data_IF_064523163673
#
_entry.id   IF_064523163673
#
_cell.length_a   1.000
_cell.length_b   1.000
_cell.length_c   1.000
_cell.angle_alpha   90.00
_cell.angle_beta   90.00
_cell.angle_gamma   90.00
#
_symmetry.space_group_name_H-M   'P 1'
#
loop_
_entity.id
_entity.type
_entity.pdbx_description
1 polymer ?
#
# COMPACT_ATOMS: atom_id res chain seq x y z
N UNK A 1 -48.57 35.15 34.72
CA UNK A 1 -48.01 33.43 33.43
C UNK A 1 -47.02 32.94 34.41
N UNK A 2 -47.64 31.54 34.14
CA UNK A 2 -46.56 30.58 34.49
C UNK A 2 -45.40 30.11 33.93
N UNK A 3 -44.25 30.84 34.32
CA UNK A 3 -43.18 30.77 33.56
C UNK A 3 -42.40 29.11 33.90
N UNK A 4 -42.59 28.27 34.59
CA UNK A 4 -42.02 27.17 34.52
C UNK A 4 -42.18 25.97 33.21
N UNK A 5 -43.63 26.11 33.07
CA UNK A 5 -43.76 25.14 31.55
C UNK A 5 -43.22 25.48 30.87
N UNK A 6 -43.01 26.71 30.72
CA UNK A 6 -41.92 27.47 29.50
C UNK A 6 -40.53 27.11 29.48
N UNK A 7 -40.58 27.31 30.90
CA UNK A 7 -38.46 26.55 30.98
C UNK A 7 -38.30 25.11 30.59
N UNK A 8 -39.65 24.31 30.57
CA UNK A 8 -39.74 22.83 30.97
C UNK A 8 -39.86 22.57 29.35
N UNK A 9 -40.68 23.19 28.90
CA UNK A 9 -40.73 22.99 27.17
C UNK A 9 -39.32 23.15 26.36
N UNK A 10 -38.71 24.24 26.53
CA UNK A 10 -37.32 25.02 26.01
C UNK A 10 -36.21 24.15 26.85
N UNK A 11 -36.30 23.26 27.85
CA UNK A 11 -35.25 22.31 28.06
C UNK A 11 -35.36 21.25 27.49
N UNK A 12 -36.69 20.61 27.12
CA UNK A 12 -36.87 19.48 25.68
C UNK A 12 -36.36 19.76 24.70
N UNK A 13 -36.59 20.79 24.15
CA UNK A 13 -36.25 20.79 22.55
C UNK A 13 -35.22 21.27 22.70
N UNK A 14 -34.13 22.16 23.86
CA UNK A 14 -32.63 22.24 23.70
C UNK A 14 -32.71 20.59 23.78
N UNK A 15 -32.79 19.69 24.21
CA UNK A 15 -32.11 18.23 24.68
C UNK A 15 -32.05 17.76 23.08
N UNK A 16 -33.67 18.15 22.40
CA UNK A 16 -33.77 17.27 21.16
C UNK A 16 -32.71 17.80 20.26
N UNK A 17 -32.53 19.47 20.16
CA UNK A 17 -31.30 20.04 19.35
C UNK A 17 -30.29 19.33 19.56
N UNK A 18 -29.89 19.67 20.74
CA UNK A 18 -28.32 19.03 21.21
C UNK A 18 -28.19 17.55 20.67
N UNK A 19 -28.92 16.11 20.81
CA UNK A 19 -28.94 15.37 19.93
C UNK A 19 -29.16 14.98 18.63
N UNK A 20 -30.04 16.19 18.07
CA UNK A 20 -30.09 16.46 16.73
C UNK A 20 -29.15 16.70 16.09
N UNK A 21 -27.97 18.07 16.69
CA UNK A 21 -26.82 18.46 16.49
C UNK A 21 -25.48 17.29 16.60
N UNK A 22 -25.34 16.40 17.69
CA UNK A 22 -24.72 16.09 17.95
C UNK A 22 -22.86 15.69 17.02
N UNK A 23 -23.59 15.14 15.74
CA UNK A 23 -22.84 14.23 14.73
C UNK A 23 -22.27 16.13 14.04
N UNK A 24 -22.99 16.86 13.51
CA UNK A 24 -22.01 18.24 13.46
C UNK A 24 -21.20 18.91 14.31
N UNK A 25 -21.70 18.67 15.53
CA UNK A 25 -20.24 19.73 16.31
C UNK A 25 -18.75 18.76 16.52
N UNK A 26 -19.16 17.36 16.23
CA UNK A 26 -18.15 16.49 16.27
C UNK A 26 -17.31 16.95 15.04
N UNK A 27 -18.22 16.64 13.84
CA UNK A 27 -17.37 16.75 12.69
C UNK A 27 -16.70 18.29 12.29
N UNK A 28 -17.00 19.27 13.01
CA UNK A 28 -16.53 20.77 12.57
C UNK A 28 -15.17 20.55 14.32
N UNK A 29 -15.64 20.32 15.64
CA UNK A 29 -14.80 20.10 16.55
C UNK A 29 -13.64 19.25 15.95
N UNK A 30 -13.41 17.74 15.60
CA UNK A 30 -12.13 16.99 14.94
C UNK A 30 -11.85 17.68 13.65
N UNK A 31 -12.50 18.43 12.76
CA UNK A 31 -11.48 19.33 11.64
C UNK A 31 -10.79 20.47 12.06
N UNK A 32 -11.29 20.98 12.82
CA UNK A 32 -10.65 21.94 13.35
C UNK A 32 -9.31 21.27 14.15
N UNK A 33 -9.22 20.35 15.20
CA UNK A 33 -8.13 19.28 15.18
C UNK A 33 -7.49 18.88 14.56
N UNK A 34 -7.69 18.15 13.35
CA UNK A 34 -7.29 18.17 12.01
C UNK A 34 -6.54 18.68 11.98
N UNK A 35 -6.62 20.38 11.35
CA UNK A 35 -6.18 21.55 11.03
C UNK A 35 -4.96 22.26 12.02
N UNK A 36 -5.64 21.80 13.46
CA UNK A 36 -4.15 22.42 14.16
C UNK A 36 -3.54 21.51 14.47
N UNK A 37 -3.43 20.44 14.03
CA UNK A 37 -2.72 19.02 14.30
C UNK A 37 -1.52 19.33 13.18
N UNK A 38 -1.82 20.12 11.60
CA UNK A 38 -1.31 19.95 10.62
C UNK A 38 -1.52 18.25 10.13
N UNK A 39 -2.34 17.45 10.34
CA UNK A 39 -2.43 15.75 9.79
C UNK A 39 -2.48 15.79 8.60
N UNK A 40 -2.79 16.08 7.83
CA UNK A 40 -3.01 16.40 6.43
C UNK A 40 -2.88 18.04 5.38
N UNK A 41 -3.00 17.93 4.36
CA UNK A 41 -2.71 18.92 3.42
C UNK A 41 -3.45 19.04 2.06
N UNK A 42 -4.23 20.02 1.81
CA UNK A 42 -4.59 19.67 -0.12
C UNK A 42 -3.11 19.24 -0.65
N UNK A 43 -3.26 18.21 -1.82
CA UNK A 43 -2.29 17.59 -2.47
C UNK A 43 -2.01 16.33 -1.98
N UNK A 44 -1.96 15.93 -0.68
CA UNK A 44 -1.37 14.83 -0.04
C UNK A 44 -2.29 13.51 -0.11
N UNK A 45 -1.84 12.55 -0.22
CA UNK A 45 -1.61 11.40 0.02
C UNK A 45 -2.20 10.28 1.09
N UNK A 46 -3.59 10.25 1.52
CA UNK A 46 -3.60 9.65 2.77
C UNK A 46 -4.58 8.70 2.67
N UNK A 47 -4.44 7.42 3.91
CA UNK A 47 -5.49 7.07 4.11
C UNK A 47 -6.15 6.98 5.64
N UNK A 48 -7.17 6.84 5.96
CA UNK A 48 -7.97 6.83 7.11
C UNK A 48 -9.56 5.60 6.88
N UNK A 49 -9.18 4.37 8.21
CA UNK A 49 -9.81 3.32 7.51
C UNK A 49 -10.06 2.79 6.55
N UNK A 50 -11.08 2.31 6.03
CA UNK A 50 -11.38 2.14 4.39
C UNK A 50 -11.03 3.11 3.19
N UNK A 51 -11.00 4.61 3.86
CA UNK A 51 -10.87 5.44 2.77
C UNK A 51 -9.45 5.83 2.41
N UNK A 52 -9.00 5.62 1.28
CA UNK A 52 -7.36 6.30 0.48
C UNK A 52 -7.94 7.13 -0.66
N UNK A 53 -7.38 8.09 -0.47
CA UNK A 53 -7.07 9.58 -1.93
C UNK A 53 -6.30 10.10 -1.43
N UNK A 54 -5.85 11.53 -2.67
CA UNK A 54 -5.49 12.35 -2.43
C UNK A 54 -6.46 13.28 -2.17
N UNK A 55 -5.84 14.56 -1.07
CA UNK A 55 -6.94 15.34 -0.46
C UNK A 55 -7.02 16.38 -1.65
N UNK A 56 -8.15 16.28 -1.97
CA UNK A 56 -8.43 17.38 -2.84
C UNK A 56 -9.01 19.16 -2.43
N UNK A 57 -9.41 18.95 -1.31
CA UNK A 57 -9.96 20.25 -0.37
C UNK A 57 -10.43 19.26 0.59
N UNK A 58 -11.40 20.24 1.57
CA UNK A 58 -11.85 20.37 2.55
C UNK A 58 -12.62 21.52 2.95
N UNK A 59 -13.83 20.97 3.38
CA UNK A 59 -15.32 21.93 4.52
C UNK A 59 -14.70 22.09 5.48
N UNK A 60 -15.91 22.42 6.64
CA UNK A 60 -15.93 23.10 7.83
C UNK A 60 -16.45 21.41 8.22
N UNK A 61 -17.21 20.47 7.60
CA UNK A 61 -16.68 19.35 8.57
C UNK A 61 -16.71 18.07 7.93
N UNK A 62 -15.73 18.14 6.33
CA UNK A 62 -15.70 17.02 5.84
C UNK A 62 -14.28 17.48 4.68
N UNK A 63 -13.75 15.69 4.73
CA UNK A 63 -12.89 16.20 3.76
C UNK A 63 -13.23 15.22 2.14
N UNK A 64 -12.61 15.91 1.37
CA UNK A 64 -12.77 15.06 -0.08
C UNK A 64 -11.42 14.52 -0.44
N UNK A 65 -11.48 13.33 -0.39
CA UNK A 65 -10.08 12.45 -0.68
C UNK A 65 -10.74 12.34 -2.35
N UNK A 66 -10.24 12.04 -3.47
CA UNK A 66 -9.82 11.36 -4.52
C UNK A 66 -9.02 10.38 -4.50
N UNK A 67 -9.08 9.26 -4.88
CA UNK A 67 -8.78 7.42 -4.94
C UNK A 67 -7.67 8.07 -6.59
N UNK A 68 -7.15 7.06 -6.79
CA UNK A 68 -6.25 7.05 -7.94
C UNK A 68 -6.82 6.71 -9.15
N UNK A 69 -8.37 5.95 -8.63
CA UNK A 69 -8.85 5.78 -9.92
C UNK A 69 -10.29 6.38 -10.83
N UNK A 70 -10.32 7.57 -9.67
CA UNK A 70 -11.24 8.67 -9.98
C UNK A 70 -12.53 9.21 -9.16
N UNK A 71 -12.81 8.02 -8.49
CA UNK A 71 -13.87 8.32 -7.27
C UNK A 71 -13.66 9.61 -6.45
N UNK A 72 -14.23 10.18 -6.19
CA UNK A 72 -14.49 11.30 -4.71
C UNK A 72 -14.93 10.62 -3.30
N UNK A 73 -14.39 10.26 -2.37
CA UNK A 73 -14.83 10.25 -1.21
C UNK A 73 -15.12 11.87 -0.30
N UNK A 74 -16.09 12.02 0.07
CA UNK A 74 -16.14 13.25 0.64
C UNK A 74 -16.94 12.36 2.39
N UNK A 75 -15.99 12.30 3.21
CA UNK A 75 -15.79 11.86 4.10
C UNK A 75 -16.09 13.29 5.12
N UNK A 76 -17.04 12.77 6.41
CA UNK A 76 -17.46 13.85 7.56
C UNK A 76 -15.62 13.84 8.41
N UNK A 77 -15.40 14.55 8.67
CA UNK A 77 -14.37 14.64 10.27
C UNK A 77 -14.40 13.46 10.96
N UNK A 78 -15.51 13.68 12.47
CA UNK A 78 -16.11 12.57 12.96
C UNK A 78 -16.15 11.22 12.48
N UNK A 79 -15.82 10.85 11.06
CA UNK A 79 -15.68 9.52 10.85
C UNK A 79 -14.24 9.30 10.42
N UNK A 80 -13.17 10.51 10.15
CA UNK A 80 -11.80 10.01 9.82
C UNK A 80 -10.79 8.76 11.17
N UNK A 81 -11.41 8.62 12.22
CA UNK A 81 -10.67 8.31 13.27
C UNK A 81 -8.51 8.67 12.85
N UNK A 82 -7.96 7.75 12.78
CA UNK A 82 -6.34 7.41 12.57
C UNK A 82 -6.71 8.11 11.59
N UNK A 83 -5.42 8.77 10.95
CA UNK A 83 -5.00 9.16 9.35
C UNK A 83 -3.72 8.31 8.82
N UNK A 84 -3.49 7.58 8.22
CA UNK A 84 -1.91 7.55 7.51
C UNK A 84 -2.00 8.02 6.70
N UNK A 85 -0.79 9.56 6.94
CA UNK A 85 -0.22 9.89 5.87
C UNK A 85 1.32 9.73 5.03
N UNK A 86 0.84 9.67 3.84
CA UNK A 86 1.42 8.87 2.78
C UNK A 86 2.58 9.52 2.07
N UNK A 87 2.30 10.64 2.37
CA UNK A 87 3.19 11.75 1.75
C UNK A 87 4.17 12.64 2.06
N UNK A 88 4.53 12.17 3.13
CA UNK A 88 5.46 13.05 4.17
C UNK A 88 6.60 12.78 4.65
N UNK A 89 7.80 13.21 4.08
CA UNK A 89 8.96 12.85 4.52
C UNK A 89 9.74 11.76 3.60
N UNK A 90 9.61 10.77 4.06
CA UNK A 90 10.15 9.49 3.11
C UNK A 90 9.05 7.78 2.82
N UNK A 91 9.19 7.39 2.12
CA UNK A 91 8.41 6.01 1.92
C UNK A 91 9.40 5.34 1.86
N UNK A 92 9.72 3.80 2.33
CA UNK A 92 10.18 2.55 2.89
C UNK A 92 8.69 1.40 1.86
N UNK A 93 9.49 1.01 0.28
CA UNK A 93 9.09 0.11 -0.39
C UNK A 93 9.90 -1.59 0.01
N UNK A 94 8.79 -2.02 0.48
CA UNK A 94 9.76 -3.13 0.73
C UNK A 94 8.93 -4.38 -0.55
N UNK A 95 9.99 -4.50 -1.35
CA UNK A 95 9.64 -5.58 -2.39
C UNK A 95 9.93 -6.61 -2.07
N UNK A 96 9.48 -7.80 -2.93
CA UNK A 96 9.89 -9.08 -2.95
C UNK A 96 10.25 -9.76 -4.21
N UNK A 97 11.25 -10.59 -4.04
CA UNK A 97 11.78 -11.22 -5.88
C UNK A 97 11.49 -13.09 -5.00
N UNK A 98 11.14 -13.85 -6.06
CA UNK A 98 11.57 -15.17 -5.34
C UNK A 98 12.78 -15.83 -6.62
N UNK A 99 13.63 -16.76 -6.02
CA UNK A 99 14.65 -17.61 -6.71
C UNK A 99 14.41 -18.69 -6.66
N UNK A 100 14.80 -19.60 -7.48
CA UNK A 100 14.84 -21.15 -6.95
C UNK A 100 15.93 -21.77 -5.97
N UNK A 101 15.74 -23.06 -5.67
CA UNK A 101 16.55 -23.19 -4.24
C UNK A 101 18.18 -23.32 -4.49
N UNK A 102 18.02 -23.44 -6.11
CA UNK A 102 19.69 -23.69 -6.27
C UNK A 102 20.61 -22.40 -6.71
N UNK A 103 19.48 -21.00 -5.88
CA UNK A 103 20.41 -20.21 -6.97
C UNK A 103 20.93 -19.33 -6.10
N UNK A 104 22.16 -18.95 -6.02
CA UNK A 104 23.38 -18.26 -5.43
C UNK A 104 22.84 -16.84 -4.78
N UNK A 105 22.71 -16.87 -3.70
CA UNK A 105 22.08 -15.89 -2.96
C UNK A 105 23.19 -14.90 -2.47
N UNK A 106 24.37 -15.33 -2.13
CA UNK A 106 25.59 -13.82 -2.18
C UNK A 106 25.69 -13.68 -3.36
N UNK A 107 25.50 -14.32 -4.31
CA UNK A 107 25.50 -13.39 -5.97
C UNK A 107 24.99 -12.45 -5.96
N UNK A 108 22.94 -13.09 -5.54
CA UNK A 108 21.80 -12.30 -5.87
C UNK A 108 22.17 -11.08 -4.91
N UNK A 109 22.40 -10.89 -3.71
CA UNK A 109 22.92 -10.21 -2.71
C UNK A 109 23.95 -8.65 -3.46
N UNK A 110 24.49 -9.43 -4.40
CA UNK A 110 26.07 -8.68 -4.87
C UNK A 110 25.39 -7.89 -6.41
N UNK A 111 24.31 -8.77 -6.92
CA UNK A 111 23.98 -8.30 -8.29
C UNK A 111 23.09 -7.01 -7.41
N UNK A 112 22.08 -7.41 -6.49
CA UNK A 112 21.09 -6.28 -6.17
C UNK A 112 21.80 -4.96 -5.25
N UNK A 113 22.78 -5.33 -4.42
CA UNK A 113 23.71 -3.64 -4.02
C UNK A 113 24.23 -3.43 -5.13
N UNK A 114 24.83 -3.85 -5.99
CA UNK A 114 25.18 -3.09 -7.85
C UNK A 114 24.07 -2.16 -7.94
N UNK A 115 22.84 -3.24 -8.56
CA UNK A 115 21.56 -2.16 -9.19
C UNK A 115 21.06 -1.17 -8.59
N UNK A 116 21.21 -1.28 -7.08
CA UNK A 116 20.80 -0.31 -6.10
C UNK A 116 21.76 1.13 -6.17
N UNK A 117 23.14 1.29 -6.21
CA UNK A 117 23.82 2.27 -6.49
C UNK A 117 23.82 2.52 -7.97
N UNK A 118 23.46 2.03 -8.42
CA UNK A 118 23.09 2.19 -10.02
C UNK A 118 22.02 3.24 -10.39
N UNK A 119 20.65 2.85 -9.38
CA UNK A 119 19.53 3.85 -9.80
C UNK A 119 19.55 4.78 -8.63
N UNK A 120 20.68 4.95 -7.52
CA UNK A 120 21.14 6.29 -6.77
C UNK A 120 21.59 6.72 -7.48
N UNK A 121 22.25 6.61 -8.68
CA UNK A 121 23.06 7.48 -9.52
C UNK A 121 22.39 7.87 -10.56
N UNK A 122 21.75 7.34 -10.82
CA UNK A 122 20.67 7.75 -12.39
C UNK A 122 20.21 9.10 -12.49
N UNK A 123 20.21 9.84 -12.90
CA UNK A 123 20.05 11.36 -12.89
C UNK A 123 18.61 11.53 -13.48
N UNK A 124 17.46 10.41 -13.41
CA UNK A 124 16.21 10.34 -13.60
C UNK A 124 15.58 10.33 -12.13
N UNK A 125 16.51 9.22 -11.21
CA UNK A 125 16.06 8.89 -9.51
C UNK A 125 16.54 9.57 -8.74
N UNK A 126 18.37 10.06 -8.72
CA UNK A 126 19.04 10.64 -7.75
C UNK A 126 18.37 11.50 -6.78
N UNK A 127 17.53 12.46 -7.27
CA UNK A 127 16.74 13.33 -6.25
C UNK A 127 15.81 12.54 -5.79
N UNK A 128 14.98 12.03 -5.79
CA UNK A 128 13.80 11.35 -5.72
C UNK A 128 13.95 9.60 -4.60
N UNK A 129 15.60 9.05 -4.58
CA UNK A 129 16.14 8.37 -3.97
C UNK A 129 16.89 8.20 -2.97
N UNK A 130 16.39 8.27 -1.54
CA UNK A 130 17.20 8.85 -0.19
C UNK A 130 17.51 7.43 0.29
N UNK A 131 17.48 6.36 -0.32
CA UNK A 131 18.77 5.35 0.39
C UNK A 131 18.50 4.26 -0.54
N UNK A 132 19.58 3.49 -1.27
CA UNK A 132 19.97 2.65 -2.27
C UNK A 132 18.88 1.72 -1.90
N UNK A 133 18.56 0.98 -2.94
CA UNK A 133 17.78 -0.53 -3.04
C UNK A 133 18.83 -1.50 -2.42
N UNK A 134 18.39 -1.92 -1.22
CA UNK A 134 19.11 -2.90 -0.67
C UNK A 134 18.50 -4.67 0.04
N UNK A 135 18.83 -5.58 -0.32
CA UNK A 135 18.45 -6.93 0.05
C UNK A 135 18.68 -6.86 1.42
N UNK A 136 17.57 -7.19 2.16
CA UNK A 136 17.66 -7.42 3.58
C UNK A 136 17.83 -8.78 4.04
N UNK A 137 17.42 -9.38 3.41
CA UNK A 137 18.12 -11.17 3.60
C UNK A 137 16.78 -11.95 2.77
N UNK A 138 16.88 -13.05 3.18
CA UNK A 138 15.71 -14.33 3.38
C UNK A 138 14.84 -14.02 3.53
N UNK A 139 13.22 -13.67 3.38
CA UNK A 139 11.85 -13.11 3.83
C UNK A 139 11.64 -15.15 4.15
N UNK A 140 11.36 -16.14 3.39
CA UNK A 140 10.51 -17.45 3.65
C UNK A 140 11.35 -18.16 2.98
N UNK A 141 11.18 -19.65 3.37
CA UNK A 141 11.09 -20.63 2.72
C UNK A 141 9.74 -20.75 1.84
N UNK A 142 9.53 -20.78 0.43
CA UNK A 142 8.07 -21.07 0.21
C UNK A 142 8.42 -22.64 -0.43
N UNK A 143 7.07 -23.19 -0.71
CA UNK A 143 6.45 -24.41 -1.14
C UNK A 143 7.92 -24.58 -3.05
N UNK A 144 8.11 -23.72 -3.53
CA UNK A 144 8.87 -23.61 -4.37
C UNK A 144 9.77 -22.62 -4.67
N UNK A 145 10.30 -22.10 -3.67
CA UNK A 145 11.02 -20.72 -3.96
C UNK A 145 11.79 -20.42 -2.63
N UNK A 146 13.23 -19.40 -2.79
CA UNK A 146 13.16 -18.72 -1.96
C UNK A 146 13.00 -17.24 -1.68
N UNK A 147 12.29 -16.73 -1.00
CA UNK A 147 11.90 -15.23 -1.03
C UNK A 147 12.75 -14.42 -0.74
N UNK A 148 13.16 -13.62 -1.39
CA UNK A 148 14.04 -12.76 -0.86
C UNK A 148 13.60 -11.24 -1.38
N UNK A 149 14.03 -10.62 0.56
CA UNK A 149 13.48 -9.30 0.40
C UNK A 149 14.63 -8.61 0.56
N UNK A 150 13.97 -7.12 -0.53
CA UNK A 150 14.59 -6.24 -0.49
C UNK A 150 13.91 -4.48 0.11
N UNK A 151 14.76 -3.77 0.54
CA UNK A 151 14.22 -2.22 0.74
C UNK A 151 14.74 -1.26 0.04
N UNK A 152 13.59 -0.04 -0.43
CA UNK A 152 13.94 0.79 -1.00
C UNK A 152 13.08 2.03 -0.37
N UNK A 153 14.43 3.08 -0.06
CA UNK A 153 14.02 4.47 0.43
C UNK A 153 13.78 5.44 -0.36
N UNK A 154 12.57 6.00 -1.02
CA UNK A 154 12.14 7.26 -1.78
C UNK A 154 11.78 8.13 -1.06
N UNK A 155 11.19 9.33 -1.93
CA UNK A 155 10.45 10.48 -1.88
C UNK A 155 8.86 10.21 -2.03
N UNK A 156 8.32 10.33 -1.24
CA UNK A 156 6.55 10.00 -1.49
C UNK A 156 5.96 9.94 -2.60
N UNK A 157 5.93 8.80 -3.93
CA UNK A 157 5.22 9.15 -5.27
C UNK A 157 6.33 8.46 -6.18
N UNK A 158 7.28 8.56 -5.52
CA UNK A 158 8.70 8.40 -6.55
C UNK A 158 8.83 6.58 -6.61
N UNK A 159 8.28 6.00 -5.12
CA UNK A 159 8.40 4.53 -5.25
C UNK A 159 8.45 4.06 -6.29
N UNK A 160 7.32 4.21 -7.14
CA UNK A 160 6.75 3.13 -8.33
C UNK A 160 7.59 3.47 -9.60
N UNK A 161 7.58 4.18 -10.43
CA UNK A 161 8.79 4.49 -11.45
C UNK A 161 9.85 3.68 -10.84
N UNK A 162 10.78 3.99 -9.78
CA UNK A 162 12.03 3.65 -9.42
C UNK A 162 12.19 2.02 -9.02
N UNK A 163 10.72 1.75 -8.77
CA UNK A 163 10.45 -0.41 -8.13
C UNK A 163 10.56 -0.66 -9.43
N UNK A 164 9.93 -0.12 -10.46
CA UNK A 164 9.43 -0.81 -12.04
C UNK A 164 10.74 -1.15 -12.90
N UNK A 165 11.55 -0.12 -12.63
CA UNK A 165 13.06 0.17 -13.43
C UNK A 165 14.16 -0.82 -12.14
N UNK A 166 13.88 -0.99 -11.03
CA UNK A 166 14.58 -1.80 -10.17
C UNK A 166 14.57 -3.24 -11.04
N UNK A 167 13.02 -3.82 -10.70
CA UNK A 167 12.79 -5.30 -11.41
C UNK A 167 12.94 -6.11 -12.41
N UNK A 168 13.14 -4.54 -13.47
CA UNK A 168 13.48 -4.87 -14.62
C UNK A 168 15.15 -5.10 -15.12
N UNK A 169 15.98 -4.08 -14.22
CA UNK A 169 17.42 -4.29 -13.97
C UNK A 169 17.67 -5.73 -12.96
N UNK A 170 17.15 -6.25 -12.22
CA UNK A 170 16.95 -6.89 -11.16
C UNK A 170 16.86 -8.29 -12.58
N UNK A 171 15.55 -8.59 -12.95
CA UNK A 171 15.34 -9.35 -14.22
C UNK A 171 16.91 -9.46 -14.81
N UNK A 172 17.18 -8.91 -15.98
CA UNK A 172 18.22 -8.90 -16.55
C UNK A 172 19.41 -9.38 -15.84
N UNK A 173 19.97 -8.79 -14.99
CA UNK A 173 21.20 -8.78 -14.03
C UNK A 173 21.22 -10.69 -13.76
N UNK A 174 20.08 -10.87 -13.58
CA UNK A 174 19.55 -12.66 -12.56
C UNK A 174 19.98 -13.58 -14.12
N UNK A 175 19.49 -12.98 -14.91
CA UNK A 175 19.36 -13.64 -16.44
C UNK A 175 20.90 -13.44 -16.84
N UNK A 176 21.98 -12.63 -16.75
CA UNK A 176 22.87 -12.85 -17.28
C UNK A 176 23.96 -13.82 -16.42
N UNK A 177 23.24 -14.01 -15.25
CA UNK A 177 24.45 -14.84 -14.36
C UNK A 177 23.73 -15.92 -14.02
N UNK A 178 22.75 -16.20 -14.16
CA UNK A 178 22.05 -17.90 -14.18
C UNK A 178 21.46 -17.95 -12.94
N UNK A 179 20.68 -16.78 -12.10
CA UNK A 179 19.85 -17.12 -11.11
C UNK A 179 18.37 -17.17 -12.01
N UNK A 180 17.64 -17.98 -11.34
CA UNK A 180 16.41 -18.55 -11.59
C UNK A 180 15.52 -17.90 -11.12
N UNK A 181 14.62 -17.15 -11.82
CA UNK A 181 13.17 -16.23 -10.87
C UNK A 181 12.57 -17.97 -10.98
N UNK A 182 11.99 -17.84 -9.80
CA UNK A 182 11.18 -19.15 -9.52
C UNK A 182 9.69 -19.07 -10.18
N UNK A 183 9.40 -20.37 -10.71
CA UNK A 183 8.01 -20.25 -10.93
C UNK A 183 7.18 -21.48 -10.88
N UNK A 184 5.84 -21.81 -10.37
CA UNK A 184 5.55 -22.97 -9.63
C UNK A 184 5.92 -24.12 -10.31
N UNK A 185 6.43 -24.82 -9.46
CA UNK A 185 6.92 -26.39 -9.93
C UNK A 185 6.67 -27.52 -9.39
N UNK A 186 6.08 -28.69 -9.63
CA UNK A 186 5.34 -29.66 -8.98
C UNK A 186 6.19 -30.58 -9.28
N UNK A 187 6.57 -31.43 -8.24
CA UNK A 187 7.37 -32.52 -8.66
C UNK A 187 6.85 -33.84 -8.91
N UNK A 188 6.75 -34.34 -9.51
CA UNK A 188 5.70 -35.57 -10.01
C UNK A 188 6.33 -36.89 -9.89
N UNK A 189 6.55 -37.62 -9.05
CA UNK A 189 7.53 -38.93 -8.83
C UNK A 189 6.52 -39.73 -9.65
N UNK A 190 6.53 -40.57 -10.21
CA UNK A 190 6.15 -41.61 -11.11
C UNK A 190 6.15 -41.41 -12.63
N UNK A 191 5.99 -42.23 -13.60
CA UNK A 191 5.49 -42.60 -15.07
C UNK A 191 4.70 -41.42 -15.76
N UNK A 192 4.89 -41.19 -17.30
CA UNK A 192 4.17 -40.46 -17.83
C UNK A 192 2.85 -40.28 -17.89
N UNK A 193 2.13 -41.16 -17.29
CA UNK A 193 0.61 -40.99 -16.59
C UNK A 193 0.10 -39.92 -15.74
N UNK A 194 1.27 -40.07 -14.40
CA UNK A 194 0.78 -39.39 -13.57
C UNK A 194 1.58 -37.99 -13.72
N UNK A 195 2.24 -37.57 -14.14
CA UNK A 195 3.12 -35.88 -15.09
C UNK A 195 1.72 -35.33 -15.68
N UNK A 196 0.84 -36.47 -16.56
CA UNK A 196 0.14 -36.22 -16.99
C UNK A 196 -1.67 -35.44 -16.50
N UNK A 197 -1.89 -36.06 -15.35
CA UNK A 197 -3.03 -36.24 -14.45
C UNK A 197 -2.31 -34.79 -13.42
N UNK A 198 -1.26 -34.56 -12.82
CA UNK A 198 -0.55 -33.64 -12.11
C UNK A 198 -0.52 -32.10 -13.08
N UNK A 199 -0.58 -32.16 -14.34
CA UNK A 199 -0.70 -31.07 -15.85
C UNK A 199 -1.99 -30.67 -15.31
N UNK A 200 -2.94 -31.51 -15.79
CA UNK A 200 -4.62 -31.33 -15.67
C UNK A 200 -4.68 -30.46 -14.36
N UNK A 201 -4.14 -31.06 -13.24
CA UNK A 201 -4.76 -30.56 -12.05
C UNK A 201 -3.94 -29.12 -11.73
N UNK A 202 -2.88 -28.47 -11.81
CA UNK A 202 -2.76 -27.69 -12.21
C UNK A 202 -3.05 -26.50 -12.37
N UNK A 203 -3.58 -26.84 -14.39
CA UNK A 203 -4.16 -25.75 -15.16
C UNK A 203 -5.84 -25.69 -14.42
N UNK A 204 -6.43 -26.55 -13.68
CA UNK A 204 -7.93 -26.26 -13.34
C UNK A 204 -7.13 -25.72 -11.78
N UNK A 205 -6.29 -25.07 -11.22
CA UNK A 205 -5.96 -24.89 -9.87
C UNK A 205 -5.16 -23.39 -10.40
N UNK A 206 -4.95 -23.03 -11.41
CA UNK A 206 -4.53 -21.80 -11.75
C UNK A 206 -5.58 -21.08 -12.58
N UNK A 207 -6.44 -22.06 -13.12
CA UNK A 207 -8.12 -21.45 -13.55
C UNK A 207 -8.67 -21.00 -12.27
N UNK A 208 -8.91 -21.42 -11.29
CA UNK A 208 -9.98 -21.24 -9.86
C UNK A 208 -9.00 -19.49 -9.23
N UNK A 209 -7.81 -19.75 -9.48
CA UNK A 209 -7.37 -18.90 -8.83
C UNK A 209 -7.47 -17.41 -10.02
N UNK A 210 -7.00 -17.67 -11.02
CA UNK A 210 -7.79 -16.17 -11.97
C UNK A 210 -8.87 -15.80 -12.15
N UNK A 211 -10.16 -17.15 -11.44
CA UNK A 211 -11.52 -16.41 -11.42
C UNK A 211 -11.62 -15.19 -10.30
N UNK A 212 -11.32 -16.43 -8.58
CA UNK A 212 -10.79 -15.39 -7.55
C UNK A 212 -10.43 -14.33 -7.72
N UNK A 213 -9.43 -13.89 -8.39
CA UNK A 213 -8.85 -12.96 -9.09
C UNK A 213 -10.01 -11.71 -9.57
N UNK A 214 -10.48 -12.08 -10.15
CA UNK A 214 -11.61 -11.47 -10.52
C UNK A 214 -12.80 -10.65 -10.17
N UNK A 215 -13.39 -11.91 -9.30
CA UNK A 215 -14.42 -11.61 -8.30
C UNK A 215 -14.00 -10.49 -7.42
#
# INVERSE_FOLDING_TARGET
VQIAPLIAGAGIFGVAIGFGSQTLVKDVLSGVFYMLDDAFRVGEYIQTGSYKGTVESFSLRSVRLRHHRGPVFTVPFGELGAIQNMSRDWVIDKMMIKVTYDSDIELARKLIKKIGLELAEDPEFAADTLGPLKMQGIEAFGDFAIELRMKLMTRPGAQFPIKRRAYMLIKQAFAENGIKIAVPTVHVEGGAQNAAAAAQQMTTMNQAAAEAAVA
#
